data_IF_589757131222
#
_entry.id   IF_589757131222
#
_cell.length_a   1.000
_cell.length_b   1.000
_cell.length_c   1.000
_cell.angle_alpha   90.00
_cell.angle_beta   90.00
_cell.angle_gamma   90.00
#
_symmetry.space_group_name_H-M   'P 1'
#
loop_
_entity.id
_entity.type
_entity.pdbx_description
1 polymer ?
#
# COMPACT_ATOMS: atom_id res chain seq x y z
N UNK A 1 -10.84 -4.54 -17.58
CA UNK A 1 -10.67 -3.34 -16.55
C UNK A 1 -9.85 -4.10 -15.36
N UNK A 2 -8.61 -3.02 -14.88
CA UNK A 2 -7.99 -3.67 -14.07
C UNK A 2 -9.56 -3.82 -12.64
N UNK A 3 -9.30 -4.77 -12.16
CA UNK A 3 -10.20 -4.80 -10.92
C UNK A 3 -9.50 -3.23 -10.20
N UNK A 4 -10.36 -2.87 -9.62
CA UNK A 4 -9.54 -2.40 -8.34
C UNK A 4 -9.09 -2.28 -6.75
N UNK A 5 -7.89 -1.91 -7.04
CA UNK A 5 -6.74 -2.78 -5.88
C UNK A 5 -7.53 -2.51 -4.18
N UNK A 6 -7.63 -3.70 -3.83
CA UNK A 6 -8.58 -3.72 -2.33
C UNK A 6 -7.91 -2.87 -1.69
N UNK A 7 -9.24 -2.18 -0.16
CA UNK A 7 -8.44 -1.91 0.71
C UNK A 7 -8.09 -2.44 1.67
N UNK A 8 -6.59 -2.28 2.08
CA UNK A 8 -6.21 -3.29 3.25
C UNK A 8 -6.99 -4.02 4.44
N UNK A 9 -7.11 -4.81 4.56
CA UNK A 9 -7.47 -5.15 6.20
C UNK A 9 -6.31 -4.54 7.08
N UNK A 10 -5.09 -4.80 6.99
CA UNK A 10 -4.20 -4.27 8.12
C UNK A 10 -4.56 -2.59 8.14
N UNK A 11 -5.13 -1.71 6.96
CA UNK A 11 -5.50 -0.23 7.76
C UNK A 11 -6.28 -0.23 8.62
N UNK A 12 -7.14 -1.68 8.89
CA UNK A 12 -8.38 -1.36 10.58
C UNK A 12 -7.38 -1.49 11.71
N UNK A 13 -6.27 -2.55 11.74
CA UNK A 13 -5.53 -1.51 12.83
C UNK A 13 -4.84 -0.86 13.80
N UNK A 14 -4.93 -0.71 15.04
CA UNK A 14 -4.78 0.28 15.95
C UNK A 14 -3.65 1.38 15.36
N UNK A 15 -3.62 2.30 15.17
CA UNK A 15 -2.42 3.59 15.19
C UNK A 15 -2.18 3.77 13.89
N UNK A 16 -3.29 2.68 12.64
CA UNK A 16 -3.09 2.33 11.57
C UNK A 16 -2.86 4.24 10.82
N UNK A 17 -2.79 4.74 10.32
CA UNK A 17 -2.97 6.25 9.47
C UNK A 17 -2.32 5.82 8.15
N UNK A 18 -3.43 6.49 7.09
CA UNK A 18 -3.90 5.91 5.96
C UNK A 18 -2.50 6.84 4.83
N UNK A 19 -2.33 5.92 3.85
CA UNK A 19 -1.32 6.80 3.12
C UNK A 19 -1.91 8.03 2.56
N UNK A 20 -1.84 9.24 2.79
CA UNK A 20 -2.22 10.30 1.75
C UNK A 20 -2.55 9.82 0.29
N UNK A 21 -3.56 10.27 -0.11
CA UNK A 21 -3.08 10.22 -1.69
C UNK A 21 -2.39 11.12 -2.11
N UNK A 22 -0.91 11.05 -3.09
CA UNK A 22 -0.57 12.54 -3.40
C UNK A 22 -1.57 13.55 -4.56
N UNK A 23 -2.36 14.14 -3.96
CA UNK A 23 -3.18 14.96 -4.58
C UNK A 23 -3.98 16.09 -3.75
N UNK A 24 -4.36 17.44 -4.52
CA UNK A 24 -4.77 18.28 -3.59
C UNK A 24 -6.18 18.69 -4.77
N UNK A 25 -7.30 18.67 -3.58
CA UNK A 25 -8.52 19.76 -4.09
C UNK A 25 -9.25 18.70 -4.88
N UNK A 26 -10.43 18.30 -4.91
CA UNK A 26 -11.75 18.06 -5.42
C UNK A 26 -11.52 16.62 -6.27
N UNK A 27 -12.25 15.26 -6.17
CA UNK A 27 -12.28 14.44 -6.58
C UNK A 27 -13.17 14.39 -7.75
N UNK A 28 -11.94 14.50 -9.11
CA UNK A 28 -12.67 14.59 -10.64
C UNK A 28 -13.55 12.77 -10.75
N UNK A 29 -14.39 12.28 -11.15
CA UNK A 29 -14.58 11.38 -11.45
C UNK A 29 -13.92 10.51 -12.41
N UNK A 30 -13.01 9.64 -11.92
CA UNK A 30 -11.91 8.70 -12.36
C UNK A 30 -10.46 8.87 -11.29
N UNK A 31 -10.46 10.02 -10.54
CA UNK A 31 -9.65 10.14 -9.50
C UNK A 31 -9.07 8.14 -8.59
N UNK A 32 -7.22 8.83 -8.19
CA UNK A 32 -7.03 7.69 -7.60
C UNK A 32 -7.52 7.45 -6.55
N UNK A 33 -7.61 5.56 -6.37
CA UNK A 33 -7.97 5.12 -4.80
C UNK A 33 -7.67 5.74 -3.45
N UNK A 34 -8.92 6.29 -2.75
CA UNK A 34 -8.45 5.94 -1.69
C UNK A 34 -7.21 5.46 -1.14
N UNK A 35 -6.34 6.07 -0.19
CA UNK A 35 -5.13 5.32 0.29
C UNK A 35 -5.70 3.90 1.03
N UNK A 36 -5.70 3.13 0.16
CA UNK A 36 -5.22 1.47 0.49
C UNK A 36 -4.54 0.68 1.35
N UNK A 37 -3.40 1.43 1.95
CA UNK A 37 -2.63 0.79 2.95
C UNK A 37 -2.31 2.28 3.90
N UNK A 38 -1.71 1.34 4.78
CA UNK A 38 -1.07 1.97 6.00
C UNK A 38 0.19 3.01 5.93
N UNK A 39 0.40 4.06 5.97
CA UNK A 39 1.77 4.82 5.96
C UNK A 39 2.59 4.33 7.06
N UNK A 40 1.98 3.93 8.76
CA UNK A 40 2.35 3.56 9.70
C UNK A 40 1.74 2.89 10.76
N UNK A 41 1.94 2.51 11.58
CA UNK A 41 1.08 1.87 12.51
C UNK A 41 1.27 2.86 13.94
N UNK A 42 2.42 3.99 14.23
CA UNK A 42 2.02 4.90 15.18
C UNK A 42 3.14 5.05 15.58
N UNK A 43 4.45 4.78 15.33
CA UNK A 43 5.66 5.46 15.65
C UNK A 43 6.63 4.74 13.96
N UNK A 44 6.23 5.74 13.13
CA UNK A 44 7.56 5.82 12.11
C UNK A 44 8.50 5.47 11.68
N UNK A 45 9.59 6.21 12.70
CA UNK A 45 11.15 5.92 12.70
C UNK A 45 10.88 4.51 13.77
N UNK A 46 10.86 4.11 14.61
CA UNK A 46 11.07 2.78 15.42
C UNK A 46 10.40 1.81 14.15
N UNK A 47 9.24 2.09 13.53
CA UNK A 47 8.58 0.74 12.50
C UNK A 47 9.76 1.18 11.24
N UNK A 48 10.25 1.94 10.97
CA UNK A 48 11.79 2.12 10.01
C UNK A 48 12.64 1.18 10.56
N UNK A 49 13.19 1.14 12.06
CA UNK A 49 14.34 0.98 11.95
C UNK A 49 14.02 -0.49 12.63
N UNK A 50 13.19 -1.05 12.58
CA UNK A 50 12.80 -2.46 12.78
C UNK A 50 12.41 -3.15 11.56
N UNK A 51 12.19 -2.15 10.30
CA UNK A 51 12.27 -3.07 9.16
C UNK A 51 13.79 -2.90 8.73
N UNK A 52 14.43 -2.07 8.96
CA UNK A 52 15.79 -2.19 8.21
C UNK A 52 16.81 -3.07 9.31
N UNK A 53 16.07 -3.73 10.16
CA UNK A 53 17.03 -4.71 10.89
C UNK A 53 16.01 -6.05 10.95
N UNK A 54 15.14 -5.95 9.96
CA UNK A 54 14.80 -7.28 9.29
C UNK A 54 13.49 -7.68 9.99
N UNK A 55 12.79 -7.22 10.91
CA UNK A 55 12.15 -7.59 11.85
C UNK A 55 10.38 -6.76 11.93
N UNK A 56 10.39 -6.33 10.74
CA UNK A 56 8.67 -5.88 10.48
C UNK A 56 8.89 -6.13 8.98
N UNK A 57 7.11 -6.02 8.14
CA UNK A 57 7.01 -6.15 7.01
C UNK A 57 6.66 -4.80 6.17
N UNK A 58 6.11 -4.36 5.18
CA UNK A 58 5.54 -3.91 4.36
C UNK A 58 3.87 -4.42 3.38
N UNK A 59 3.08 -4.04 3.82
CA UNK A 59 2.27 -4.12 3.21
C UNK A 59 2.22 -3.92 1.78
N UNK A 60 2.00 -4.35 0.30
CA UNK A 60 1.77 -4.01 -0.92
C UNK A 60 0.89 -4.79 -1.42
N UNK A 61 -0.65 -4.89 -1.19
CA UNK A 61 -1.67 -5.45 -1.14
C UNK A 61 -2.55 -4.60 -2.06
N UNK A 62 -1.76 -3.16 -2.11
CA UNK A 62 -2.27 -2.27 -3.03
C UNK A 62 -1.38 -2.59 -4.78
N UNK A 63 -0.40 -3.58 -4.73
CA UNK A 63 -0.20 -3.83 -5.81
C UNK A 63 -0.28 -4.53 -6.36
N UNK A 64 -1.11 -5.19 -7.91
CA UNK A 64 -1.39 -6.10 -8.42
C UNK A 64 -0.03 -7.17 -8.90
N UNK A 65 -0.30 -8.66 -8.49
CA UNK A 65 0.32 -9.62 -8.63
C UNK A 65 0.30 -10.15 -10.80
N UNK A 66 1.29 -10.32 -11.00
CA UNK A 66 1.45 -10.54 -12.53
C UNK A 66 2.44 -12.42 -12.89
N UNK A 67 1.41 -12.98 -13.37
CA UNK A 67 2.23 -13.93 -14.06
C UNK A 67 3.11 -14.12 -14.97
N UNK A 68 4.31 -14.20 -15.13
CA UNK A 68 4.70 -14.29 -16.27
C UNK A 68 5.54 -16.10 -17.16
N UNK A 69 5.19 -16.34 -18.23
CA UNK A 69 5.41 -17.34 -18.54
C UNK A 69 5.85 -17.90 -20.05
N UNK A 70 6.86 -18.79 -20.15
CA UNK A 70 7.53 -18.78 -21.71
C UNK A 70 8.96 -18.80 -21.40
N UNK A 71 9.62 -19.42 -22.45
CA UNK A 71 11.01 -19.86 -22.43
C UNK A 71 11.62 -17.92 -22.79
N UNK A 72 10.91 -17.08 -22.82
CA UNK A 72 11.88 -15.31 -23.34
C UNK A 72 11.62 -14.83 -21.70
N UNK A 73 11.08 -15.65 -20.74
CA UNK A 73 10.69 -14.59 -19.84
C UNK A 73 11.35 -13.88 -19.13
N UNK A 74 12.81 -13.02 -19.63
CA UNK A 74 14.38 -12.68 -18.83
C UNK A 74 14.73 -11.95 -19.75
#
# INVERSE_FOLDING_TARGET
MPESSPVSALLALPGAVAMAGAGSAEPVAGDAPVASVAAHYGDPVAEQRMLAAGRAIVDLSDRGVITVTGPDRL
#
